data_IF_176778134315
#
_entry.id   IF_176778134315
#
_cell.length_a   1.000
_cell.length_b   1.000
_cell.length_c   1.000
_cell.angle_alpha   90.00
_cell.angle_beta   90.00
_cell.angle_gamma   90.00
#
_symmetry.space_group_name_H-M   'P 1'
#
loop_
_entity.id
_entity.type
_entity.pdbx_description
1 polymer ?
#
# COMPACT_ATOMS: atom_id res chain seq x y z
N UNK A 1 26.00 14.38 -7.89
CA UNK A 1 25.43 13.07 -8.58
C UNK A 1 23.97 12.71 -7.98
N UNK A 2 22.57 13.22 -9.04
CA UNK A 2 21.53 12.51 -8.69
C UNK A 2 20.98 10.89 -9.14
N UNK A 3 21.03 10.49 -8.04
CA UNK A 3 20.65 8.78 -8.04
C UNK A 3 19.17 8.94 -7.57
N UNK A 4 18.23 9.91 -8.01
CA UNK A 4 16.69 9.02 -7.54
C UNK A 4 16.52 7.75 -8.38
N UNK A 5 16.87 6.74 -7.50
CA UNK A 5 15.80 5.41 -7.75
C UNK A 5 15.28 5.34 -6.93
N UNK A 6 14.06 5.95 -6.42
CA UNK A 6 12.87 5.29 -5.68
C UNK A 6 12.02 4.30 -6.79
N UNK A 7 12.80 2.81 -6.27
CA UNK A 7 11.77 1.91 -6.84
C UNK A 7 12.33 0.75 -5.40
N UNK A 8 11.96 0.80 -4.61
CA UNK A 8 11.85 -0.66 -3.72
C UNK A 8 10.94 -1.62 -4.70
N UNK A 9 11.50 -2.53 -5.20
CA UNK A 9 10.82 -3.10 -5.88
C UNK A 9 11.12 -4.22 -4.46
N UNK A 10 9.88 -4.22 -3.30
CA UNK A 10 10.16 -5.65 -2.83
C UNK A 10 9.94 -6.81 -3.20
N UNK A 11 10.62 -7.70 -2.73
CA UNK A 11 10.07 -8.96 -3.27
C UNK A 11 8.64 -9.13 -3.17
N UNK A 12 8.22 -9.74 -4.43
CA UNK A 12 6.39 -10.46 -4.14
C UNK A 12 6.39 -10.38 -2.89
N UNK A 13 6.53 -11.61 -2.14
CA UNK A 13 6.14 -11.71 -0.83
C UNK A 13 6.10 -10.81 0.54
N UNK A 14 7.42 -10.19 0.46
CA UNK A 14 7.04 -8.91 1.03
C UNK A 14 6.11 -8.06 0.80
N UNK A 15 5.56 -7.85 -0.85
CA UNK A 15 4.34 -6.73 -0.90
C UNK A 15 3.37 -7.76 -0.17
N UNK A 16 3.21 -8.98 -0.14
CA UNK A 16 2.04 -9.46 0.28
C UNK A 16 1.98 -9.66 1.42
N UNK A 17 3.00 -9.89 2.25
CA UNK A 17 2.96 -10.03 4.11
C UNK A 17 2.66 -8.60 4.21
N UNK A 18 2.67 -7.20 3.53
CA UNK A 18 2.60 -6.59 3.77
C UNK A 18 1.05 -5.69 3.72
N UNK A 19 0.28 -5.90 2.45
CA UNK A 19 -0.87 -5.64 2.05
C UNK A 19 -1.63 -7.01 3.18
N UNK A 20 -1.62 -8.08 4.01
CA UNK A 20 -2.55 -8.81 4.38
C UNK A 20 -2.01 -7.79 6.23
N UNK A 21 -1.18 -7.28 6.24
CA UNK A 21 -0.58 -6.43 7.87
C UNK A 21 -1.72 -5.33 7.71
N UNK A 22 -1.88 -4.91 6.85
CA UNK A 22 -2.43 -3.40 6.63
C UNK A 22 -3.75 -3.51 6.31
N UNK A 23 -3.97 -4.72 6.07
CA UNK A 23 -5.74 -5.31 5.64
C UNK A 23 -5.99 -5.74 7.32
N UNK A 24 -5.64 -6.50 8.05
CA UNK A 24 -5.55 -6.63 9.42
C UNK A 24 -5.96 -5.41 10.40
N UNK A 25 -4.71 -4.50 9.93
CA UNK A 25 -4.83 -3.64 10.77
C UNK A 25 -5.99 -2.08 10.56
N UNK A 26 -5.80 -2.01 9.68
CA UNK A 26 -7.15 -1.33 9.30
C UNK A 26 -8.48 -1.93 8.80
N UNK A 27 -8.71 -3.38 8.97
CA UNK A 27 -9.71 -3.38 9.04
C UNK A 27 -10.38 -3.67 7.64
N UNK A 28 -9.41 -3.23 6.40
CA UNK A 28 -10.13 -3.51 4.75
C UNK A 28 -9.76 -4.66 4.15
N UNK A 29 -10.50 -4.88 3.50
CA UNK A 29 -10.43 -5.82 2.27
C UNK A 29 -8.90 -6.24 1.95
N UNK A 30 -7.24 -7.27 1.58
CA UNK A 30 -6.73 -6.90 0.82
C UNK A 30 -6.52 -6.38 -0.59
N UNK A 31 -8.04 -6.99 -1.08
CA UNK A 31 -8.60 -6.34 -2.62
C UNK A 31 -8.33 -4.63 -2.57
N UNK A 32 -8.46 -4.10 -1.55
CA UNK A 32 -8.94 -2.57 -1.69
C UNK A 32 -7.40 -2.29 -1.30
N UNK A 33 -6.36 -2.73 -0.75
CA UNK A 33 -5.28 -2.95 -0.26
C UNK A 33 -4.37 -2.46 -1.37
N UNK A 34 -4.52 -3.96 -2.28
CA UNK A 34 -3.81 -3.84 -3.68
C UNK A 34 -4.81 -2.97 -4.79
N UNK A 35 -5.56 -2.45 -4.38
CA UNK A 35 -6.45 -1.56 -5.54
C UNK A 35 -5.80 0.18 -5.09
N UNK A 36 -5.59 0.09 -4.02
CA UNK A 36 -4.79 1.52 -3.18
C UNK A 36 -3.16 1.43 -4.19
N UNK A 37 -2.42 0.53 -3.66
CA UNK A 37 -1.21 0.18 -4.50
C UNK A 37 -1.21 0.84 -5.63
N UNK A 38 -1.97 0.43 -6.59
CA UNK A 38 -2.20 0.05 -8.01
C UNK A 38 -2.54 1.32 -8.50
N UNK A 39 -3.49 2.00 -7.97
CA UNK A 39 -4.23 3.57 -8.04
C UNK A 39 -2.88 4.81 -7.60
N UNK A 40 -2.26 4.26 -6.27
CA UNK A 40 -1.30 5.26 -6.26
C UNK A 40 0.57 5.09 -6.67
N UNK A 41 0.42 3.95 -7.55
CA UNK A 41 1.79 3.26 -7.99
C UNK A 41 2.39 2.64 -6.99
N UNK A 42 2.06 3.22 -5.79
CA UNK A 42 3.26 2.83 -4.83
C UNK A 42 2.96 1.66 -3.30
N UNK A 43 4.06 1.05 -3.57
CA UNK A 43 4.19 0.32 -2.00
C UNK A 43 4.19 0.49 -1.18
N UNK A 44 4.33 1.78 -0.68
CA UNK A 44 5.09 2.54 0.79
C UNK A 44 3.96 2.60 1.47
N UNK A 45 4.32 2.05 2.57
CA UNK A 45 2.74 1.82 4.14
C UNK A 45 2.79 3.35 4.22
N UNK A 46 3.20 4.27 4.26
CA UNK A 46 2.71 5.77 4.85
C UNK A 46 1.73 6.16 3.65
N UNK A 47 2.05 6.02 2.24
CA UNK A 47 1.30 6.55 1.06
C UNK A 47 -0.29 5.49 1.48
N UNK A 48 0.16 4.22 1.35
CA UNK A 48 -1.28 2.69 1.09
C UNK A 48 -2.08 3.37 2.36
N UNK A 49 -1.56 3.37 3.69
CA UNK A 49 -1.95 3.77 4.68
C UNK A 49 -3.20 5.56 4.72
N UNK A 50 -2.16 6.15 4.17
CA UNK A 50 -3.17 7.38 4.13
C UNK A 50 -4.46 7.03 3.27
N UNK A 51 -4.05 6.65 1.84
CA UNK A 51 -5.36 6.67 0.94
C UNK A 51 -6.63 5.25 1.59
N UNK A 52 -5.74 4.44 2.57
CA UNK A 52 -7.20 3.62 3.16
C UNK A 52 -8.10 4.28 3.91
N UNK A 53 -7.63 5.46 5.13
CA UNK A 53 -7.96 6.14 5.93
C UNK A 53 -8.65 6.95 5.44
N UNK A 54 -8.83 7.59 3.69
CA UNK A 54 -9.60 8.57 2.91
C UNK A 54 -10.82 7.63 2.62
N UNK A 55 -10.92 6.65 1.75
CA UNK A 55 -11.09 5.64 1.15
C UNK A 55 -12.42 5.28 2.74
N UNK A 56 -11.84 4.99 3.61
CA UNK A 56 -12.58 4.71 4.95
C UNK A 56 -13.56 5.78 5.45
N UNK A 57 -13.27 7.57 5.27
CA UNK A 57 -14.11 8.21 5.51
C UNK A 57 -14.95 8.54 4.53
N UNK A 58 -15.03 7.81 3.23
CA UNK A 58 -15.86 8.04 2.42
C UNK A 58 -17.13 6.34 1.75
N UNK A 59 -16.85 5.61 2.82
CA UNK A 59 -17.78 4.65 3.16
C UNK A 59 -18.17 4.97 4.15
#
# INVERSE_FOLDING_TARGET
MPESKTKPEAPPQAAEAEVEYLSKRHRVSAAIVREIIRRIGSSERSAVEREIRKGLARR
#
